data_IF_485649784358
#
_entry.id   IF_485649784358
#
_cell.length_a   1.000
_cell.length_b   1.000
_cell.length_c   1.000
_cell.angle_alpha   90.00
_cell.angle_beta   90.00
_cell.angle_gamma   90.00
#
_symmetry.space_group_name_H-M   'P 1'
#
loop_
_entity.id
_entity.type
_entity.pdbx_description
1 polymer ?
#
# COMPACT_ATOMS: atom_id res chain seq x y z
N UNK A 1 26.40 1.35 18.90
CA UNK A 1 25.45 2.77 17.79
C UNK A 1 24.06 2.63 18.19
N UNK A 2 23.25 3.77 17.89
CA UNK A 2 21.87 3.92 18.21
C UNK A 2 21.44 3.29 16.63
N UNK A 3 21.15 1.94 16.16
CA UNK A 3 20.25 2.17 14.89
C UNK A 3 19.16 3.07 15.37
N UNK A 4 18.98 4.16 14.83
CA UNK A 4 17.81 5.58 14.59
C UNK A 4 17.02 4.34 13.82
N UNK A 5 15.86 3.32 14.56
CA UNK A 5 14.70 2.73 14.17
C UNK A 5 13.97 3.07 12.86
N UNK A 6 14.34 2.99 12.08
CA UNK A 6 13.55 3.36 11.02
C UNK A 6 11.90 2.92 11.40
N UNK A 7 10.88 4.32 11.49
CA UNK A 7 9.72 4.26 11.66
C UNK A 7 8.64 4.11 10.05
N UNK A 8 7.58 4.17 9.92
CA UNK A 8 7.05 4.58 8.69
C UNK A 8 6.42 5.44 9.13
N UNK A 9 6.20 6.65 7.94
CA UNK A 9 6.05 7.83 8.20
C UNK A 9 5.16 8.29 6.85
N UNK A 10 4.37 8.84 6.65
CA UNK A 10 3.53 9.58 5.28
C UNK A 10 4.30 10.82 5.62
N UNK A 11 4.19 11.62 4.43
CA UNK A 11 4.08 12.88 4.49
C UNK A 11 3.81 14.08 5.43
N UNK A 12 2.79 13.79 6.18
CA UNK A 12 2.18 14.41 7.50
C UNK A 12 2.11 13.65 8.73
N UNK A 13 2.13 12.22 8.56
CA UNK A 13 2.03 11.78 10.69
C UNK A 13 3.21 10.70 10.50
N UNK A 14 3.00 10.31 11.41
CA UNK A 14 3.93 9.00 12.01
C UNK A 14 3.04 8.41 12.96
N UNK A 15 3.96 6.72 13.82
CA UNK A 15 3.21 5.82 14.23
C UNK A 15 2.81 6.81 16.08
N UNK A 16 3.89 7.90 16.12
CA UNK A 16 3.87 8.60 17.76
C UNK A 16 2.37 9.75 17.50
N UNK A 17 2.30 9.61 16.31
CA UNK A 17 0.94 10.78 16.11
C UNK A 17 -0.49 9.82 16.45
N UNK A 18 -0.32 8.51 15.94
CA UNK A 18 -1.56 7.67 16.39
C UNK A 18 -1.77 7.19 17.43
N UNK A 19 -0.16 7.14 18.20
CA UNK A 19 -0.48 7.19 19.95
C UNK A 19 -0.94 8.53 21.23
N UNK A 20 -0.24 9.73 20.44
CA UNK A 20 -0.42 10.74 21.01
C UNK A 20 -1.86 11.46 21.34
N UNK A 21 -2.61 10.71 19.83
CA UNK A 21 -4.33 11.51 19.68
C UNK A 21 -4.79 9.96 19.57
N UNK A 22 -4.95 9.20 20.53
CA UNK A 22 -5.71 8.07 20.38
C UNK A 22 -6.74 7.24 19.30
N UNK A 23 -5.65 7.08 18.47
CA UNK A 23 -6.07 6.55 17.33
C UNK A 23 -5.77 5.20 16.89
N UNK A 24 -4.79 4.17 17.90
CA UNK A 24 -4.45 3.22 18.07
C UNK A 24 -5.55 1.55 17.69
N UNK A 25 -6.95 1.97 18.76
CA UNK A 25 -7.83 1.40 18.23
C UNK A 25 -8.75 1.24 16.63
N UNK A 26 -8.31 2.15 16.44
CA UNK A 26 -8.87 3.01 15.19
C UNK A 26 -8.35 2.28 14.07
N UNK A 27 -6.79 2.44 14.01
CA UNK A 27 -5.76 1.92 13.03
C UNK A 27 -6.39 0.50 12.94
N UNK A 28 -6.52 -0.89 14.15
CA UNK A 28 -6.74 -1.96 14.26
C UNK A 28 -7.62 -2.35 13.21
N UNK A 29 -8.68 -1.51 13.35
CA UNK A 29 -9.81 -2.10 12.26
C UNK A 29 -9.79 -2.20 10.92
N UNK A 30 -9.39 -1.50 10.79
CA UNK A 30 -9.32 -0.84 8.99
C UNK A 30 -8.04 -1.57 8.55
N UNK A 31 -6.57 -1.79 9.05
CA UNK A 31 -5.54 -2.69 8.70
C UNK A 31 -5.38 -4.04 9.33
N UNK A 32 -6.82 -4.97 9.79
CA UNK A 32 -6.84 -6.13 10.10
C UNK A 32 -5.66 -6.99 9.84
N UNK A 33 -6.04 -7.38 8.50
CA UNK A 33 -5.07 -8.24 7.79
C UNK A 33 -4.45 -7.71 6.45
N UNK A 34 -4.75 -6.66 5.98
CA UNK A 34 -4.34 -6.05 4.19
C UNK A 34 -3.09 -7.07 3.42
N UNK A 35 -3.52 -7.98 2.93
CA UNK A 35 -3.19 -9.13 2.58
C UNK A 35 -2.36 -9.34 0.87
N UNK A 36 -1.79 -10.69 1.02
CA UNK A 36 -0.68 -10.91 -0.13
C UNK A 36 0.53 -10.42 -0.16
N UNK A 37 1.44 -10.98 0.06
CA UNK A 37 3.17 -10.26 -0.43
C UNK A 37 3.94 -9.68 0.97
N UNK A 38 3.06 -10.71 1.92
CA UNK A 38 3.65 -10.47 3.53
C UNK A 38 5.28 -10.04 3.41
N UNK A 39 5.33 -8.60 4.49
CA UNK A 39 6.57 -8.85 5.17
C UNK A 39 6.03 -8.36 6.38
N UNK A 40 5.45 -9.20 7.63
CA UNK A 40 5.78 -8.43 8.79
C UNK A 40 7.12 -8.31 9.17
N UNK A 41 7.54 -7.24 9.66
CA UNK A 41 8.99 -6.62 9.68
C UNK A 41 8.78 -6.22 11.22
N UNK A 42 7.71 -6.21 12.10
CA UNK A 42 8.28 -5.22 12.89
C UNK A 42 8.11 -6.57 14.54
N UNK A 43 8.60 -6.83 15.50
CA UNK A 43 8.97 -7.60 16.70
C UNK A 43 8.57 -6.79 18.21
N UNK A 44 8.78 -7.40 19.03
CA UNK A 44 8.92 -6.78 20.37
C UNK A 44 10.37 -5.72 20.74
N UNK A 45 11.09 -6.08 20.00
CA UNK A 45 12.24 -5.42 20.37
C UNK A 45 11.98 -3.88 19.35
N UNK A 46 11.12 -3.64 18.45
CA UNK A 46 10.88 -2.55 17.81
C UNK A 46 10.27 -2.04 18.64
N UNK A 47 8.83 -2.70 18.70
CA UNK A 47 7.93 -1.54 19.78
C UNK A 47 8.24 -1.24 21.01
N UNK A 48 9.14 -1.48 21.52
CA UNK A 48 10.03 -1.38 23.12
C UNK A 48 9.78 0.18 23.18
N UNK A 49 10.18 1.13 23.00
CA UNK A 49 10.29 2.26 22.80
C UNK A 49 9.12 3.23 22.60
N UNK A 50 8.18 2.47 22.46
CA UNK A 50 6.69 2.81 22.32
C UNK A 50 6.16 2.83 23.41
N UNK A 51 6.41 1.26 23.72
CA UNK A 51 5.76 0.96 25.06
C UNK A 51 5.85 1.54 26.06
N UNK A 52 7.37 2.39 26.18
CA UNK A 52 7.52 2.90 27.12
C UNK A 52 7.40 4.10 26.94
N UNK A 53 7.05 5.13 26.15
CA UNK A 53 6.61 6.19 25.41
C UNK A 53 4.94 6.23 26.52
N UNK A 54 4.69 5.57 26.00
CA UNK A 54 3.03 5.05 26.22
C UNK A 54 2.93 5.16 27.91
N UNK A 55 3.65 4.03 28.48
CA UNK A 55 4.34 3.97 29.99
C UNK A 55 3.86 5.18 30.18
N UNK A 56 5.35 6.64 30.25
CA UNK A 56 5.56 7.78 30.44
C UNK A 56 4.28 8.64 30.63
N UNK A 57 3.16 8.74 29.83
CA UNK A 57 2.23 9.32 29.48
C UNK A 57 0.92 9.26 30.45
N UNK A 58 0.12 9.60 30.46
CA UNK A 58 -0.46 9.76 31.90
C UNK A 58 -2.25 9.06 31.39
N UNK A 59 -2.30 8.68 29.84
CA UNK A 59 -3.02 7.86 29.28
C UNK A 59 -3.01 6.60 28.72
N UNK A 60 -1.79 6.07 29.01
CA UNK A 60 -1.16 5.45 28.13
C UNK A 60 -1.73 3.47 28.84
N UNK A 61 -3.51 3.63 29.59
CA UNK A 61 -3.77 2.43 29.68
C UNK A 61 -3.61 1.19 29.02
N UNK A 62 -3.41 0.17 29.43
CA UNK A 62 -3.03 -1.69 29.00
C UNK A 62 -2.66 -1.87 27.68
N UNK A 63 -1.48 -1.25 26.66
CA UNK A 63 -1.38 -1.87 25.65
C UNK A 63 0.13 -2.65 25.67
N UNK A 64 0.22 -3.79 25.67
CA UNK A 64 1.25 -5.11 25.17
C UNK A 64 2.31 -4.57 24.27
N UNK A 65 3.21 -4.97 24.67
CA UNK A 65 4.29 -4.61 23.62
C UNK A 65 4.26 -5.76 22.03
N UNK A 66 3.77 -6.61 22.75
CA UNK A 66 3.18 -7.50 21.17
C UNK A 66 2.25 -6.82 20.61
N UNK A 67 1.24 -6.20 21.35
CA UNK A 67 0.08 -5.57 20.51
C UNK A 67 0.61 -4.47 19.67
N UNK A 68 1.74 -3.77 20.27
CA UNK A 68 2.34 -2.08 19.59
C UNK A 68 3.04 -2.71 18.60
N UNK A 69 3.85 -3.61 18.20
CA UNK A 69 4.70 -4.18 17.38
C UNK A 69 3.29 -4.55 16.13
N UNK A 70 2.05 -5.12 16.85
CA UNK A 70 0.94 -5.35 15.58
C UNK A 70 0.68 -4.22 15.01
N UNK A 71 0.26 -3.13 15.88
CA UNK A 71 0.11 -1.82 15.16
C UNK A 71 1.09 -1.06 14.65
N UNK A 72 2.37 -1.29 14.76
CA UNK A 72 3.30 -0.84 14.05
C UNK A 72 3.73 -1.62 12.47
N UNK A 73 3.28 -2.57 12.76
CA UNK A 73 2.61 -3.47 10.93
C UNK A 73 1.61 -3.06 10.39
N UNK A 74 0.57 -2.66 11.10
CA UNK A 74 -0.32 -2.23 10.67
C UNK A 74 -0.67 -0.44 10.16
N UNK A 75 0.40 0.23 10.84
CA UNK A 75 0.98 1.21 10.80
C UNK A 75 1.42 1.41 8.88
N UNK A 76 2.58 0.66 9.05
CA UNK A 76 3.59 0.23 7.85
C UNK A 76 2.63 -0.20 6.83
N UNK A 77 1.94 -0.76 6.68
CA UNK A 77 0.70 -1.23 5.50
C UNK A 77 -0.70 -0.63 5.35
N UNK A 78 -0.48 0.43 6.31
CA UNK A 78 -1.66 1.78 6.11
C UNK A 78 -0.55 3.10 5.47
N UNK A 79 0.49 3.25 5.18
CA UNK A 79 1.66 3.83 4.62
C UNK A 79 1.56 3.85 3.15
N UNK A 80 1.47 2.32 2.52
CA UNK A 80 1.79 1.91 1.57
C UNK A 80 -0.13 1.65 0.99
N UNK A 81 -0.80 2.13 1.93
CA UNK A 81 -2.42 2.17 1.01
C UNK A 81 -2.64 3.25 0.71
N UNK A 82 -3.35 3.35 -0.54
CA UNK A 82 -3.33 4.62 -1.59
C UNK A 82 -4.78 4.58 -2.15
N UNK A 83 -5.67 5.54 -1.99
CA UNK A 83 -7.19 5.37 -1.95
C UNK A 83 -6.99 5.68 -3.69
N UNK A 84 -8.06 4.91 -4.31
CA UNK A 84 -7.67 4.82 -5.96
C UNK A 84 -8.40 5.92 -6.50
N UNK A 85 -8.83 6.82 -5.86
CA UNK A 85 -9.45 8.29 -6.78
C UNK A 85 -8.74 9.07 -6.27
N UNK A 86 -8.05 9.57 -5.27
CA UNK A 86 -7.65 10.40 -4.48
C UNK A 86 -6.50 10.80 -4.38
N UNK A 87 -6.44 9.47 -4.45
CA UNK A 87 -4.21 8.97 -3.94
C UNK A 87 -3.74 9.29 -2.80
N UNK A 88 -4.74 9.72 -1.95
CA UNK A 88 -4.43 9.81 -0.37
C UNK A 88 -4.20 8.14 -0.17
N UNK A 89 -3.07 8.89 1.30
CA UNK A 89 -2.47 7.31 2.06
C UNK A 89 -3.59 7.06 2.93
N UNK A 90 -4.22 5.79 3.42
CA UNK A 90 -4.81 5.54 4.53
C UNK A 90 -4.27 5.87 5.72
N UNK A 91 -3.08 5.58 6.04
CA UNK A 91 -2.59 6.47 7.50
C UNK A 91 -2.71 7.33 7.32
N UNK A 92 -2.93 8.73 6.22
CA UNK A 92 -3.01 10.00 6.46
C UNK A 92 -5.03 9.95 6.74
N UNK A 93 -5.91 9.50 6.37
CA UNK A 93 -7.05 9.40 6.18
C UNK A 93 -7.60 8.86 7.36
N UNK A 94 -6.71 7.92 8.17
CA UNK A 94 -7.18 7.59 9.51
C UNK A 94 -7.33 8.92 10.47
N UNK A 95 -6.98 10.10 10.52
CA UNK A 95 -7.10 11.03 10.92
C UNK A 95 -7.91 11.96 10.75
N UNK A 96 -8.42 11.80 9.35
CA UNK A 96 -9.38 13.26 8.97
C UNK A 96 -10.24 12.75 8.51
N UNK A 97 -10.62 11.38 8.06
CA UNK A 97 -11.55 11.08 7.32
C UNK A 97 -12.42 10.43 8.43
N UNK A 98 -13.76 10.55 8.30
CA UNK A 98 -14.82 10.16 9.27
C UNK A 98 -15.37 8.76 9.05
N UNK A 99 -15.52 8.32 7.65
CA UNK A 99 -15.85 7.23 7.21
C UNK A 99 -14.56 6.61 6.00
N UNK A 100 -13.84 5.49 6.43
CA UNK A 100 -13.31 4.52 5.58
C UNK A 100 -13.34 3.37 5.03
N UNK A 101 -14.01 3.13 3.66
CA UNK A 101 -13.87 2.05 2.87
C UNK A 101 -12.71 1.40 2.14
N UNK A 102 -12.56 0.07 2.85
CA UNK A 102 -10.88 -0.43 2.83
C UNK A 102 -10.89 -0.80 1.25
N UNK A 103 -12.10 -1.08 0.37
CA UNK A 103 -12.10 -1.63 -0.66
C UNK A 103 -12.12 -0.68 -1.85
N UNK A 104 -12.13 0.52 -1.23
CA UNK A 104 -11.06 2.18 -1.63
C UNK A 104 -9.71 2.08 -2.01
N UNK A 105 -8.95 1.30 -1.13
CA UNK A 105 -7.65 1.64 -1.43
C UNK A 105 -7.23 0.19 -2.09
N UNK A 106 -5.43 0.11 -2.57
CA UNK A 106 -4.93 -0.59 -3.15
C UNK A 106 -3.56 -0.51 -2.44
N UNK A 107 -2.68 -1.67 -2.59
CA UNK A 107 -1.17 -1.63 -1.99
C UNK A 107 -0.45 -1.13 -3.32
N UNK A 108 0.14 0.17 -2.87
CA UNK A 108 1.00 0.68 -3.64
C UNK A 108 2.29 0.17 -4.21
N UNK A 109 2.23 -0.99 -4.06
CA UNK A 109 4.07 -1.99 -4.65
C UNK A 109 3.30 -3.00 -5.41
N UNK A 110 4.52 -3.24 -6.67
CA UNK A 110 4.66 -4.51 -7.80
C UNK A 110 4.47 -5.51 -6.84
N UNK A 111 3.17 -6.35 -6.94
CA UNK A 111 3.09 -8.00 -7.02
C UNK A 111 3.80 -8.75 -7.77
N UNK A 112 3.56 -8.09 -8.66
CA UNK A 112 3.96 -9.28 -10.34
C UNK A 112 5.29 -9.45 -10.47
N UNK A 113 5.75 -10.47 -10.64
CA UNK A 113 7.16 -10.76 -11.47
C UNK A 113 6.74 -10.74 -12.83
N UNK A 114 5.45 -10.81 -14.19
CA UNK A 114 4.81 -10.68 -15.50
C UNK A 114 5.24 -9.50 -15.59
N UNK A 115 4.13 -8.83 -15.23
CA UNK A 115 4.18 -7.11 -15.32
C UNK A 115 5.31 -5.99 -13.87
N UNK A 116 6.36 -6.68 -14.71
CA UNK A 116 7.23 -5.40 -13.60
C UNK A 116 7.51 -3.69 -14.21
N UNK A 117 8.03 -3.39 -13.11
CA UNK A 117 7.99 -1.88 -13.18
C UNK A 117 9.13 -1.58 -14.79
N UNK A 118 9.86 -2.37 -15.38
CA UNK A 118 10.67 -2.20 -16.25
C UNK A 118 9.43 -2.37 -17.91
N UNK A 119 8.36 -3.11 -17.55
CA UNK A 119 7.31 -3.20 -18.34
C UNK A 119 6.26 -1.93 -18.48
N UNK A 120 6.22 -1.68 -16.98
CA UNK A 120 5.29 -0.02 -16.85
C UNK A 120 5.99 0.96 -17.37
N UNK A 121 7.22 0.86 -17.41
CA UNK A 121 8.25 2.28 -17.52
C UNK A 121 7.80 2.23 -19.19
N UNK A 122 8.39 1.24 -20.22
CA UNK A 122 7.93 0.62 -21.78
C UNK A 122 6.71 1.69 -21.89
N UNK A 123 5.69 1.01 -21.37
CA UNK A 123 4.41 1.75 -21.64
C UNK A 123 4.13 2.72 -21.61
N UNK A 124 4.60 3.48 -20.43
CA UNK A 124 5.21 5.65 -20.21
C UNK A 124 4.92 5.96 -21.26
N UNK A 125 6.70 5.66 -21.70
CA UNK A 125 7.21 5.61 -22.86
C UNK A 125 6.30 5.60 -24.48
N UNK A 126 5.72 4.64 -24.55
CA UNK A 126 5.34 4.12 -26.02
C UNK A 126 4.18 3.61 -25.73
N UNK A 127 3.06 3.64 -25.29
CA UNK A 127 1.68 2.67 -25.01
C UNK A 127 1.22 2.99 -26.28
N UNK A 128 0.93 3.51 -26.87
CA UNK A 128 0.18 3.63 -28.37
C UNK A 128 0.83 2.96 -29.04
N UNK A 129 1.88 2.68 -29.29
CA UNK A 129 2.79 1.74 -30.28
C UNK A 129 2.47 0.67 -29.43
N UNK A 130 2.64 0.06 -28.42
CA UNK A 130 2.38 -1.02 -27.62
C UNK A 130 1.00 -2.14 -27.88
N UNK A 131 -0.05 -0.90 -28.04
CA UNK A 131 -1.61 -1.53 -28.23
C UNK A 131 -1.99 -2.03 -29.37
N UNK A 132 -0.93 -1.89 -30.31
CA UNK A 132 -1.43 -2.40 -31.68
C UNK A 132 -0.59 -3.70 -32.04
N UNK A 133 0.49 -3.69 -31.50
CA UNK A 133 1.71 -4.89 -31.12
C UNK A 133 1.10 -6.42 -30.32
N UNK A 134 -0.12 -6.20 -29.77
CA UNK A 134 -0.20 -7.04 -28.74
C UNK A 134 -0.46 -8.18 -28.98
N UNK A 135 -0.34 -9.48 -29.14
CA UNK A 135 -0.28 -10.70 -29.03
C UNK A 135 -1.66 -11.10 -27.98
N UNK A 136 -2.64 -12.00 -28.47
CA UNK A 136 -3.87 -12.33 -28.64
C UNK A 136 -3.47 -12.97 -27.04
N UNK A 137 -2.55 -14.12 -27.31
CA UNK A 137 -2.09 -14.60 -26.01
C UNK A 137 -1.64 -14.33 -24.67
N UNK A 138 -0.79 -13.09 -25.04
CA UNK A 138 -0.25 -12.41 -24.10
C UNK A 138 -1.37 -11.42 -23.43
N UNK A 139 -2.07 -11.27 -24.14
CA UNK A 139 -3.94 -10.44 -23.73
C UNK A 139 -4.60 -10.82 -22.39
N UNK A 140 -4.26 -12.37 -22.57
CA UNK A 140 -5.53 -13.44 -21.63
C UNK A 140 -3.96 -13.57 -20.60
N UNK A 141 -3.24 -13.33 -20.86
CA UNK A 141 -2.07 -13.63 -19.85
C UNK A 141 -2.44 -12.33 -18.81
N UNK A 142 -2.07 -11.37 -19.34
CA UNK A 142 -2.75 -9.69 -18.77
C UNK A 142 -3.80 -9.66 -17.76
N UNK A 143 -4.79 -10.06 -18.38
CA UNK A 143 -6.03 -10.15 -18.27
C UNK A 143 -6.00 -10.95 -16.70
N UNK A 144 -5.30 -12.44 -16.91
CA UNK A 144 -5.54 -12.85 -15.59
C UNK A 144 -4.46 -12.45 -14.67
N UNK A 145 -3.06 -12.10 -14.87
CA UNK A 145 -2.44 -11.40 -14.04
C UNK A 145 -3.32 -10.39 -12.68
N UNK A 146 -3.91 -9.75 -13.60
CA UNK A 146 -4.60 -8.25 -12.84
C UNK A 146 -6.26 -9.45 -12.03
N UNK A 147 -6.90 -10.58 -12.62
CA UNK A 147 -7.68 -11.32 -11.23
C UNK A 147 -7.08 -12.04 -10.69
N UNK A 148 -5.48 -12.45 -10.33
CA UNK A 148 -4.76 -12.56 -9.18
C UNK A 148 -4.46 -12.16 -8.57
N UNK A 149 -3.89 -10.74 -9.15
CA UNK A 149 -3.52 -9.76 -8.44
C UNK A 149 -4.50 -8.34 -8.10
N UNK A 150 -5.44 -7.82 -7.96
CA UNK A 150 -6.54 -7.20 -8.38
C UNK A 150 -5.80 -5.51 -7.79
N UNK A 151 -5.43 -5.35 -6.91
CA UNK A 151 -4.16 -4.31 -6.52
C UNK A 151 -3.19 -3.69 -7.32
N UNK A 152 -2.82 -4.61 -8.46
CA UNK A 152 -1.58 -4.34 -9.84
C UNK A 152 -2.55 -3.38 -10.66
N UNK A 153 -3.80 -3.55 -10.66
CA UNK A 153 -4.30 -2.76 -11.77
C UNK A 153 -4.18 -1.29 -11.48
N UNK A 154 -4.34 -1.36 -10.23
CA UNK A 154 -4.21 0.35 -9.97
C UNK A 154 -2.73 0.88 -9.54
N UNK A 155 -2.24 0.07 -9.45
CA UNK A 155 -0.95 -0.16 -9.07
C UNK A 155 -0.39 0.83 -10.24
N UNK A 156 0.12 -0.37 -11.73
CA UNK A 156 0.44 -0.19 -12.73
C UNK A 156 -0.61 1.81 -13.48
N UNK A 157 -1.72 1.79 -13.14
CA UNK A 157 -2.60 3.15 -12.94
C UNK A 157 -1.56 4.08 -12.32
N UNK A 158 -1.30 3.73 -11.15
CA UNK A 158 -1.02 5.01 -10.46
C UNK A 158 0.61 5.45 -11.19
N UNK A 159 1.84 4.72 -11.63
CA UNK A 159 2.59 4.47 -11.63
C UNK A 159 2.64 4.73 -13.58
N UNK A 160 1.55 5.20 -14.39
CA UNK A 160 1.11 5.70 -15.49
C UNK A 160 1.06 7.43 -15.28
N UNK A 161 0.40 7.43 -14.03
CA UNK A 161 -0.06 8.74 -14.01
C UNK A 161 -1.33 8.64 -14.67
N UNK A 162 -2.07 7.36 -14.84
CA UNK A 162 -3.29 7.57 -15.63
C UNK A 162 -4.53 7.60 -14.95
N UNK A 163 -5.42 8.76 -14.79
CA UNK A 163 -6.54 8.67 -13.77
C UNK A 163 -7.85 7.87 -14.29
N UNK A 164 -8.19 8.05 -15.80
CA UNK A 164 -9.13 6.78 -16.31
C UNK A 164 -9.04 6.60 -17.45
N UNK A 165 -8.81 5.07 -18.10
CA UNK A 165 -8.22 4.29 -18.92
C UNK A 165 -9.34 3.03 -19.23
N UNK A 166 -9.78 3.06 -20.62
CA UNK A 166 -10.30 1.61 -21.00
C UNK A 166 -9.64 0.79 -20.40
N UNK A 167 -9.83 -0.27 -19.54
CA UNK A 167 -9.29 -1.75 -19.18
C UNK A 167 -8.44 -2.46 -20.29
N UNK A 168 -9.44 -2.60 -21.32
CA UNK A 168 -8.47 -3.08 -22.57
C UNK A 168 -7.42 -2.38 -22.90
N UNK A 169 -7.61 -1.63 -23.35
CA UNK A 169 -6.35 -0.36 -23.84
C UNK A 169 -5.49 -0.72 -23.12
N UNK A 170 -5.29 -0.88 -21.94
CA UNK A 170 -4.09 -0.78 -20.61
C UNK A 170 -3.68 -2.15 -20.96
N UNK A 171 -4.58 -3.18 -21.05
CA UNK A 171 -4.24 -4.76 -21.11
C UNK A 171 -3.38 -4.91 -22.72
N UNK A 172 -3.83 -4.28 -23.53
CA UNK A 172 -3.07 -4.49 -24.66
C UNK A 172 -2.00 -3.38 -24.73
N UNK A 173 -1.84 -2.37 -24.08
CA UNK A 173 -0.65 -1.38 -23.90
C UNK A 173 0.33 -2.34 -23.31
N UNK A 174 0.22 -3.16 -22.10
CA UNK A 174 0.78 -3.81 -21.22
C UNK A 174 1.59 -5.59 -22.41
N UNK A 175 0.52 -5.74 -22.49
CA UNK A 175 0.52 -7.30 -23.16
C UNK A 175 1.61 -6.70 -24.77
N UNK A 176 1.39 -5.95 -25.63
CA UNK A 176 2.51 -5.38 -26.91
C UNK A 176 3.70 -4.75 -26.37
N UNK A 177 3.60 -4.74 -24.91
CA UNK A 177 5.06 -4.20 -24.33
C UNK A 177 6.00 -5.68 -23.71
N UNK A 178 5.34 -6.37 -23.37
CA UNK A 178 5.52 -8.09 -23.41
C UNK A 178 6.04 -8.76 -24.25
N UNK A 179 5.67 -8.41 -25.73
CA UNK A 179 5.52 -9.00 -26.93
C UNK A 179 7.19 -8.88 -27.72
#
# INVERSE_FOLDING_TARGET
>A
MNSKKIVPKTKTHTFDDVIEQGYCDRLSRYVPDAVVGGLHKYNSKDALPYAKKLKNTSNGKHLSVKYLASLLDMWDRSCQLFHVITGTCLADDIFTSKKIHNESYFYNTNTSNFITDEVIDLVKEKHRSYSRKADEGIILAVEHEFDIHPDLYYYVLGQLGWKRVKHNYLVKALAGALS
#
